data_IF_049923451059
#
_entry.id   IF_049923451059
#
_cell.length_a   1.000
_cell.length_b   1.000
_cell.length_c   1.000
_cell.angle_alpha   90.00
_cell.angle_beta   90.00
_cell.angle_gamma   90.00
#
_symmetry.space_group_name_H-M   'P 1'
#
loop_
_entity.id
_entity.type
_entity.pdbx_description
1 polymer ?
2 polymer ?
3 non-polymer ?
4 water ?
#
# COMPACT_ATOMS: atom_id res chain seq x y z
N UNK A 7 -22.23 9.84 1.95
CA UNK A 7 -22.41 8.40 1.60
C UNK A 7 -21.07 7.71 1.41
N UNK A 8 -20.38 7.45 2.52
CA UNK A 8 -19.08 6.80 2.48
C UNK A 8 -19.03 5.54 3.34
N UNK A 9 -18.33 4.52 2.84
CA UNK A 9 -18.14 3.27 3.56
C UNK A 9 -16.63 3.17 3.84
N UNK A 10 -16.25 3.23 5.10
CA UNK A 10 -14.84 3.18 5.46
C UNK A 10 -14.45 1.88 6.15
N UNK A 11 -13.35 1.29 5.70
CA UNK A 11 -12.85 0.04 6.26
C UNK A 11 -11.31 0.03 6.20
N UNK A 12 -10.70 -0.96 6.82
CA UNK A 12 -9.24 -1.04 6.84
C UNK A 12 -8.73 -2.47 6.83
N UNK A 13 -7.42 -2.58 6.64
CA UNK A 13 -6.76 -3.86 6.59
C UNK A 13 -5.32 -3.68 7.02
N UNK A 14 -4.86 -4.59 7.88
CA UNK A 14 -3.49 -4.58 8.35
C UNK A 14 -2.75 -5.73 7.69
N UNK A 15 -1.70 -5.40 6.95
CA UNK A 15 -0.89 -6.40 6.27
C UNK A 15 0.50 -6.51 6.89
N UNK A 16 0.82 -7.70 7.40
CA UNK A 16 2.13 -7.94 7.99
C UNK A 16 2.96 -8.73 6.98
N UNK A 17 4.11 -8.19 6.57
CA UNK A 17 4.98 -8.89 5.61
C UNK A 17 6.17 -9.50 6.36
N UNK A 18 6.22 -10.82 6.37
CA UNK A 18 7.28 -11.55 7.06
C UNK A 18 8.52 -11.74 6.21
N UNK A 19 9.64 -11.99 6.88
CA UNK A 19 10.92 -12.23 6.22
C UNK A 19 11.19 -11.19 5.15
N UNK A 20 10.96 -9.93 5.50
CA UNK A 20 11.19 -8.84 4.57
C UNK A 20 12.67 -8.83 4.21
N UNK A 21 12.97 -8.66 2.93
CA UNK A 21 14.35 -8.62 2.45
C UNK A 21 14.49 -7.49 1.43
N UNK A 22 15.68 -6.92 1.34
CA UNK A 22 15.93 -5.84 0.40
C UNK A 22 16.44 -6.39 -0.93
N UNK A 23 16.66 -7.70 -0.95
CA UNK A 23 17.15 -8.38 -2.13
C UNK A 23 15.98 -8.80 -3.02
N UNK A 24 15.96 -8.24 -4.23
CA UNK A 24 14.91 -8.56 -5.21
C UNK A 24 14.84 -10.04 -5.57
N UNK A 25 15.97 -10.65 -5.85
CA UNK A 25 15.97 -12.07 -6.20
C UNK A 25 15.47 -12.96 -5.06
N UNK A 26 15.30 -12.37 -3.88
CA UNK A 26 14.81 -13.08 -2.70
C UNK A 26 13.40 -12.63 -2.38
N UNK A 27 13.13 -11.35 -2.58
CA UNK A 27 11.83 -10.76 -2.30
C UNK A 27 10.81 -10.83 -3.49
N UNK A 28 11.26 -10.60 -4.72
CA UNK A 28 10.33 -10.61 -5.85
C UNK A 28 10.13 -9.14 -6.11
N UNK A 29 9.82 -8.79 -7.35
CA UNK A 29 9.63 -7.39 -7.68
C UNK A 29 8.27 -6.88 -7.25
N UNK A 30 7.32 -7.79 -7.07
CA UNK A 30 5.97 -7.41 -6.68
C UNK A 30 5.32 -8.45 -5.77
N UNK A 31 4.78 -7.98 -4.65
CA UNK A 31 4.10 -8.85 -3.70
C UNK A 31 2.75 -8.23 -3.36
N UNK A 32 1.73 -9.08 -3.29
CA UNK A 32 0.38 -8.63 -2.96
C UNK A 32 -0.12 -9.28 -1.69
N UNK A 33 -1.00 -8.58 -1.00
CA UNK A 33 -1.59 -9.07 0.24
C UNK A 33 -2.81 -9.91 -0.12
N UNK A 34 -3.43 -10.51 0.88
CA UNK A 34 -4.64 -11.28 0.65
C UNK A 34 -5.73 -10.22 0.47
N UNK A 35 -6.88 -10.64 -0.04
CA UNK A 35 -7.99 -9.73 -0.28
C UNK A 35 -8.76 -9.31 0.97
N UNK A 36 -9.53 -8.24 0.85
CA UNK A 36 -10.34 -7.75 1.95
C UNK A 36 -11.42 -6.83 1.39
N UNK A 37 -12.43 -6.56 2.20
CA UNK A 37 -13.54 -5.69 1.82
C UNK A 37 -14.09 -5.03 3.08
N UNK A 38 -15.23 -4.35 2.93
CA UNK A 38 -15.85 -3.67 4.05
C UNK A 38 -16.66 -4.62 4.93
N UNK A 39 -17.20 -5.68 4.33
CA UNK A 39 -17.98 -6.64 5.09
C UNK A 39 -17.87 -8.08 4.61
N UNK A 42 -19.74 -7.34 1.64
CA UNK A 42 -19.26 -6.58 0.49
C UNK A 42 -18.69 -7.49 -0.60
N UNK A 43 -19.12 -7.26 -1.83
CA UNK A 43 -18.69 -8.04 -2.98
C UNK A 43 -17.38 -7.52 -3.58
N UNK A 44 -17.05 -6.27 -3.27
CA UNK A 44 -15.83 -5.65 -3.76
C UNK A 44 -14.62 -6.16 -2.98
N UNK A 45 -13.75 -6.90 -3.65
CA UNK A 45 -12.55 -7.43 -3.01
C UNK A 45 -11.37 -6.53 -3.36
N UNK A 46 -10.61 -6.15 -2.34
CA UNK A 46 -9.44 -5.30 -2.53
C UNK A 46 -8.21 -6.00 -1.98
N UNK A 47 -7.04 -5.49 -2.35
CA UNK A 47 -5.80 -6.03 -1.83
C UNK A 47 -4.72 -4.96 -1.97
N UNK A 48 -3.63 -5.12 -1.23
CA UNK A 48 -2.53 -4.18 -1.29
C UNK A 48 -1.45 -4.74 -2.23
N UNK A 49 -0.73 -3.85 -2.90
CA UNK A 49 0.34 -4.24 -3.81
C UNK A 49 1.59 -3.42 -3.52
N UNK A 50 2.69 -4.11 -3.27
CA UNK A 50 3.96 -3.46 -2.93
C UNK A 50 5.07 -3.83 -3.90
N UNK A 51 5.92 -2.85 -4.18
CA UNK A 51 7.10 -3.06 -5.01
C UNK A 51 8.19 -2.69 -4.00
N UNK A 52 8.79 -3.70 -3.35
CA UNK A 52 9.84 -3.50 -2.35
C UNK A 52 10.80 -2.42 -2.81
N UNK A 53 11.01 -2.37 -4.12
CA UNK A 53 11.91 -1.40 -4.72
C UNK A 53 11.16 -0.75 -5.88
N UNK A 54 11.13 0.58 -5.91
CA UNK A 54 10.44 1.27 -6.99
C UNK A 54 10.89 0.71 -8.33
N UNK A 55 9.94 0.45 -9.22
CA UNK A 55 10.27 -0.11 -10.54
C UNK A 55 10.77 0.88 -11.59
N UNK A 56 11.07 2.10 -11.16
CA UNK A 56 11.58 3.12 -12.07
C UNK A 56 12.65 3.96 -11.37
N UNK A 57 13.45 4.65 -12.18
CA UNK A 57 14.54 5.49 -11.69
C UNK A 57 14.15 6.51 -10.63
N UNK A 58 13.03 7.20 -10.82
CA UNK A 58 12.61 8.19 -9.83
C UNK A 58 12.25 7.60 -8.47
N UNK A 59 11.76 6.36 -8.46
CA UNK A 59 11.38 5.71 -7.21
C UNK A 59 12.31 4.56 -6.83
N UNK A 60 13.52 4.54 -7.39
CA UNK A 60 14.47 3.46 -7.09
C UNK A 60 14.93 3.35 -5.64
N UNK A 61 14.92 4.46 -4.90
CA UNK A 61 15.36 4.44 -3.50
C UNK A 61 14.14 4.31 -2.59
N UNK A 62 12.99 4.00 -3.19
CA UNK A 62 11.76 3.88 -2.43
C UNK A 62 11.04 2.54 -2.54
N UNK A 63 10.10 2.37 -1.63
CA UNK A 63 9.26 1.19 -1.63
C UNK A 63 7.92 1.75 -2.11
N UNK A 64 7.28 1.07 -3.06
CA UNK A 64 6.00 1.52 -3.60
C UNK A 64 4.79 0.77 -3.02
N UNK A 65 3.74 1.51 -2.69
CA UNK A 65 2.52 0.94 -2.12
C UNK A 65 1.27 1.39 -2.89
N UNK A 66 0.49 0.42 -3.35
CA UNK A 66 -0.72 0.68 -4.12
C UNK A 66 -1.91 -0.09 -3.57
N UNK A 67 -3.10 0.44 -3.85
CA UNK A 67 -4.36 -0.19 -3.46
C UNK A 67 -4.88 -0.74 -4.78
N UNK A 68 -5.24 -2.01 -4.79
CA UNK A 68 -5.72 -2.65 -6.00
C UNK A 68 -7.15 -3.18 -5.88
N UNK A 69 -7.96 -2.94 -6.91
CA UNK A 69 -9.33 -3.43 -6.93
C UNK A 69 -9.24 -4.78 -7.64
N UNK A 70 -9.37 -5.85 -6.86
CA UNK A 70 -9.27 -7.20 -7.39
C UNK A 70 -10.51 -7.65 -8.18
N UNK A 71 -11.66 -7.68 -7.54
CA UNK A 71 -12.88 -8.10 -8.21
C UNK A 71 -13.94 -7.02 -8.13
N UNK A 72 -14.55 -6.72 -9.27
CA UNK A 72 -15.59 -5.71 -9.35
C UNK A 72 -16.79 -6.23 -10.14
N UNK A 73 -17.96 -6.37 -9.48
CA UNK A 73 -19.18 -6.86 -10.12
C UNK A 73 -20.24 -5.76 -10.31
N UNK A 76 -15.91 2.37 -12.14
CA UNK A 76 -17.15 1.78 -11.64
C UNK A 76 -17.23 1.93 -10.12
N UNK A 77 -16.15 2.45 -9.54
CA UNK A 77 -16.06 2.68 -8.09
C UNK A 77 -15.07 3.81 -7.82
N UNK A 78 -15.42 4.68 -6.88
CA UNK A 78 -14.55 5.80 -6.50
C UNK A 78 -14.19 5.63 -5.03
N UNK A 79 -12.93 5.88 -4.69
CA UNK A 79 -12.52 5.73 -3.30
C UNK A 79 -11.25 6.48 -2.90
N UNK A 80 -11.21 6.89 -1.64
CA UNK A 80 -10.05 7.57 -1.09
C UNK A 80 -9.32 6.53 -0.26
N UNK A 81 -8.02 6.72 -0.07
CA UNK A 81 -7.25 5.76 0.72
C UNK A 81 -6.12 6.46 1.46
N UNK A 82 -5.63 5.77 2.49
CA UNK A 82 -4.55 6.24 3.33
C UNK A 82 -3.69 5.04 3.71
N UNK A 83 -2.38 5.23 3.67
CA UNK A 83 -1.44 4.18 4.03
C UNK A 83 -0.55 4.70 5.14
N UNK A 84 -0.19 3.81 6.06
CA UNK A 84 0.70 4.18 7.13
C UNK A 84 1.43 2.93 7.57
N UNK A 85 2.60 3.11 8.15
CA UNK A 85 3.36 1.98 8.63
C UNK A 85 3.13 1.89 10.13
N UNK A 86 2.91 0.68 10.64
CA UNK A 86 2.73 0.49 12.08
C UNK A 86 4.10 0.22 12.69
N UNK A 87 4.56 1.04 13.62
CA UNK A 87 5.88 0.74 14.16
C UNK A 87 5.86 -0.35 15.24
N UNK A 88 7.04 -0.64 15.79
CA UNK A 88 7.24 -1.61 16.87
C UNK A 88 6.24 -1.51 18.05
N UNK A 89 5.76 -0.31 18.37
CA UNK A 89 4.82 -0.13 19.48
C UNK A 89 3.38 0.09 19.01
N UNK A 90 3.10 -0.37 17.79
CA UNK A 90 1.77 -0.25 17.21
C UNK A 90 1.23 1.11 16.76
N UNK A 91 2.05 2.16 16.75
CA UNK A 91 1.59 3.50 16.32
C UNK A 91 1.69 3.69 14.81
N UNK A 92 0.93 4.65 14.28
CA UNK A 92 0.95 4.99 12.86
C UNK A 92 2.01 6.04 12.51
N UNK A 93 2.82 5.74 11.50
CA UNK A 93 3.84 6.66 11.07
C UNK A 93 3.96 6.67 9.55
N UNK A 94 4.63 7.70 9.04
CA UNK A 94 4.85 7.86 7.62
C UNK A 94 3.55 7.67 6.83
N UNK A 95 2.47 8.25 7.34
CA UNK A 95 1.16 8.15 6.70
C UNK A 95 1.11 9.00 5.43
N UNK A 96 0.47 8.44 4.41
CA UNK A 96 0.33 9.11 3.12
C UNK A 96 -1.11 8.82 2.67
N UNK A 97 -1.87 9.88 2.46
CA UNK A 97 -3.26 9.77 2.06
C UNK A 97 -3.58 10.52 0.76
N UNK A 98 -4.49 9.96 -0.03
CA UNK A 98 -4.88 10.61 -1.27
C UNK A 98 -5.75 11.80 -0.92
N UNK A 99 -5.51 12.93 -1.58
CA UNK A 99 -6.31 14.13 -1.32
C UNK A 99 -7.77 13.85 -1.67
N UNK A 100 -7.99 13.38 -2.90
CA UNK A 100 -9.33 13.05 -3.35
C UNK A 100 -9.54 11.56 -3.61
N UNK A 101 -10.72 11.25 -4.13
CA UNK A 101 -11.08 9.89 -4.47
C UNK A 101 -10.67 9.65 -5.92
N UNK A 102 -10.31 8.41 -6.22
CA UNK A 102 -9.90 8.03 -7.57
C UNK A 102 -10.83 6.93 -8.09
N UNK A 103 -10.94 6.85 -9.40
CA UNK A 103 -11.80 5.86 -10.03
C UNK A 103 -11.08 4.53 -10.20
N UNK A 104 -11.69 3.48 -9.66
CA UNK A 104 -11.14 2.14 -9.75
C UNK A 104 -12.04 1.27 -10.60
N UNK A 105 -11.43 0.34 -11.32
CA UNK A 105 -12.14 -0.66 -12.12
C UNK A 105 -11.31 -1.90 -11.84
N UNK A 106 -11.83 -3.08 -12.13
CA UNK A 106 -11.09 -4.31 -11.87
C UNK A 106 -9.69 -4.29 -12.49
N UNK A 107 -8.69 -4.63 -11.68
CA UNK A 107 -7.31 -4.67 -12.15
C UNK A 107 -6.59 -3.33 -12.12
N UNK A 108 -7.29 -2.30 -11.66
CA UNK A 108 -6.73 -0.96 -11.58
C UNK A 108 -6.21 -0.66 -10.19
N UNK A 109 -5.06 0.01 -10.10
CA UNK A 109 -4.53 0.39 -8.80
C UNK A 109 -4.21 1.88 -8.71
N UNK A 110 -4.13 2.36 -7.48
CA UNK A 110 -3.78 3.74 -7.20
C UNK A 110 -2.94 3.69 -5.93
N UNK A 111 -1.96 4.58 -5.82
CA UNK A 111 -1.10 4.58 -4.65
C UNK A 111 0.02 5.61 -4.75
N UNK A 112 1.17 5.30 -4.15
CA UNK A 112 2.33 6.19 -4.16
C UNK A 112 3.61 5.39 -4.46
N UNK A 113 4.24 5.67 -5.60
CA UNK A 113 5.45 4.96 -5.97
C UNK A 113 6.57 5.29 -5.01
N UNK A 114 6.49 6.46 -4.40
CA UNK A 114 7.48 6.88 -3.42
C UNK A 114 6.82 7.01 -2.06
N UNK A 115 6.26 5.89 -1.58
CA UNK A 115 5.60 5.86 -0.29
C UNK A 115 6.57 6.08 0.88
N UNK A 116 7.68 5.35 0.84
CA UNK A 116 8.68 5.45 1.88
C UNK A 116 10.05 5.10 1.35
N UNK A 117 11.02 5.85 1.84
CA UNK A 117 12.40 5.67 1.47
C UNK A 117 12.96 4.34 1.95
N UNK A 118 13.54 3.57 1.03
CA UNK A 118 14.15 2.27 1.36
C UNK A 118 15.26 2.50 2.37
N UNK A 119 15.76 3.73 2.42
CA UNK A 119 16.81 4.07 3.38
C UNK A 119 16.27 4.21 4.79
N UNK A 120 15.02 4.63 4.90
CA UNK A 120 14.37 4.80 6.20
C UNK A 120 14.06 3.46 6.85
N UNK A 121 13.66 2.48 6.04
CA UNK A 121 13.35 1.16 6.56
C UNK A 121 14.55 0.52 7.27
N UNK A 122 15.73 0.66 6.67
CA UNK A 122 16.97 0.12 7.23
C UNK A 122 17.27 0.67 8.62
N UNK A 123 17.08 1.98 8.81
CA UNK A 123 17.34 2.59 10.10
C UNK A 123 16.54 1.94 11.21
N UNK A 124 17.23 1.15 12.02
CA UNK A 124 16.64 0.41 13.12
C UNK A 124 16.11 1.37 14.16
N UNK A 125 16.65 2.58 14.12
CA UNK A 125 16.25 3.63 15.02
C UNK A 125 14.77 3.95 14.87
N UNK A 126 14.24 3.76 13.66
CA UNK A 126 12.83 4.03 13.38
C UNK A 126 11.91 2.91 13.86
N UNK A 127 12.45 1.70 13.95
CA UNK A 127 11.65 0.56 14.39
C UNK A 127 10.51 0.29 13.42
N UNK A 128 10.82 0.34 12.13
CA UNK A 128 9.84 0.12 11.08
C UNK A 128 9.88 -1.33 10.59
N UNK A 129 10.97 -2.03 10.89
CA UNK A 129 11.11 -3.42 10.49
C UNK A 129 11.41 -4.37 11.64
N UNK A 130 10.58 -4.34 12.70
CA UNK A 130 10.82 -5.23 13.84
C UNK A 130 10.88 -6.70 13.40
N UNK A 131 11.98 -7.36 13.75
CA UNK A 131 12.20 -8.77 13.41
C UNK A 131 12.01 -9.02 11.91
N UNK A 132 12.46 -8.07 11.09
CA UNK A 132 12.34 -8.20 9.63
C UNK A 132 10.89 -8.33 9.16
N UNK A 133 9.99 -7.70 9.90
CA UNK A 133 8.58 -7.72 9.58
C UNK A 133 8.11 -6.32 9.27
N UNK A 134 7.43 -6.16 8.14
CA UNK A 134 6.91 -4.85 7.77
C UNK A 134 5.39 -4.88 7.90
N UNK A 135 4.86 -4.02 8.75
CA UNK A 135 3.42 -3.96 8.97
C UNK A 135 2.81 -2.67 8.40
N UNK A 136 1.96 -2.86 7.40
CA UNK A 136 1.29 -1.76 6.72
C UNK A 136 -0.20 -1.72 7.08
N UNK A 137 -0.73 -0.52 7.26
CA UNK A 137 -2.14 -0.34 7.60
C UNK A 137 -2.80 0.55 6.55
N UNK A 138 -3.86 0.04 5.93
CA UNK A 138 -4.57 0.79 4.89
C UNK A 138 -6.01 1.03 5.29
N UNK A 139 -6.47 2.26 5.08
CA UNK A 139 -7.84 2.66 5.37
C UNK A 139 -8.45 3.15 4.06
N UNK A 140 -9.55 2.52 3.66
CA UNK A 140 -10.23 2.84 2.41
C UNK A 140 -11.61 3.42 2.68
N UNK A 141 -11.96 4.46 1.93
CA UNK A 141 -13.27 5.10 2.03
C UNK A 141 -13.90 5.03 0.65
N UNK A 142 -14.93 4.21 0.51
CA UNK A 142 -15.62 4.07 -0.76
C UNK A 142 -16.80 5.03 -0.86
N UNK A 143 -16.85 5.80 -1.94
CA UNK A 143 -17.93 6.76 -2.15
C UNK A 143 -19.15 6.04 -2.73
N UNK A 144 -20.31 6.26 -2.12
CA UNK A 144 -21.55 5.63 -2.58
C UNK A 144 -22.25 6.51 -3.62
N UNK B 3 -0.42 14.15 -0.48
CA UNK B 3 0.39 13.98 -1.72
C UNK B 3 -0.48 13.52 -2.89
N UNK B 4 0.09 13.51 -4.09
CA UNK B 4 -0.64 13.09 -5.29
C UNK B 4 -0.45 11.61 -5.57
N UNK B 5 -1.55 10.90 -5.76
CA UNK B 5 -1.49 9.47 -6.05
C UNK B 5 -1.13 9.24 -7.52
N UNK B 6 -0.57 8.06 -7.80
CA UNK B 6 -0.21 7.68 -9.15
C UNK B 6 -0.65 6.23 -9.34
N UNK B 7 -0.70 5.79 -10.59
CA UNK B 7 -1.12 4.43 -10.91
C UNK B 7 -0.03 3.76 -11.72
N UNK B 8 0.09 2.44 -11.58
CA UNK B 8 1.10 1.69 -12.32
C UNK B 8 0.68 1.54 -13.78
N UNK B 9 -0.56 1.91 -14.10
CA UNK B 9 -1.07 1.81 -15.47
C UNK B 9 -1.72 3.11 -15.97
N UNK B 10 -1.69 3.31 -17.29
CA UNK B 10 -2.26 4.50 -17.90
C UNK B 10 -3.70 4.24 -18.31
N UNK B 11 -4.62 5.05 -17.79
CA UNK B 11 -6.03 4.88 -18.12
C UNK B 11 -6.71 3.64 -17.57
X LIG C 1 20.04 -12.66 -2.15
X LIG D 1 20.49 -9.43 -3.51
X LIG E 1 -5.52 5.59 11.38
#
# INVERSE_FOLDING_TARGET
>A
GSGGSGKVVKFSYMWTINNFSFCREEMGEVIKSSTFSSGANDKLKWCLRVNPKGLDEESKDYLSLYLLLVSCPKSEVRAKFKFSILNAKGEETKAMESQRAYRFVQGKDWGFKKFIRRGFLLDEANGLLPDDKLTLFCEVSVVQD
>B
KAASADSTTEGTPAD
>C hetero
1 ZN ZN
>D hetero
1 ZN ZN
>E hetero
1 ZN ZN
#
